data_IF_037621590358
#
_entry.id   IF_037621590358
#
_cell.length_a   1.000
_cell.length_b   1.000
_cell.length_c   1.000
_cell.angle_alpha   90.00
_cell.angle_beta   90.00
_cell.angle_gamma   90.00
#
_symmetry.space_group_name_H-M   'P 1'
#
loop_
_entity.id
_entity.type
_entity.pdbx_description
1 polymer ?
#
# COMPACT_ATOMS: atom_id res chain seq x y z
N UNK A 1 19.49 4.65 -17.09
CA UNK A 1 18.89 4.95 -15.69
C UNK A 1 18.72 3.40 -15.08
N UNK A 2 19.60 3.03 -14.38
CA UNK A 2 18.73 1.97 -13.10
C UNK A 2 17.46 2.40 -12.50
N UNK A 3 17.10 1.72 -11.70
CA UNK A 3 15.51 1.27 -10.68
C UNK A 3 16.17 1.85 -9.68
N UNK A 4 17.68 1.62 -8.94
CA UNK A 4 18.71 1.88 -8.04
C UNK A 4 18.72 3.20 -7.63
N UNK A 5 19.22 3.83 -8.84
CA UNK A 5 19.75 5.68 -8.87
C UNK A 5 18.26 6.25 -8.80
N UNK A 6 16.46 6.16 -9.31
CA UNK A 6 15.79 6.58 -9.25
C UNK A 6 15.29 6.29 -7.71
N UNK A 7 15.30 4.82 -7.09
CA UNK A 7 14.82 5.30 -5.72
C UNK A 7 15.94 6.29 -4.90
N UNK A 8 17.30 5.76 -5.49
CA UNK A 8 18.20 7.19 -4.73
C UNK A 8 17.45 8.40 -4.77
N UNK A 9 17.59 8.91 -6.11
CA UNK A 9 17.05 10.12 -6.45
C UNK A 9 15.43 10.74 -5.68
N UNK A 10 14.95 9.69 -5.13
CA UNK A 10 13.73 9.84 -4.62
C UNK A 10 13.90 10.00 -3.37
N UNK A 11 14.81 9.52 -2.79
CA UNK A 11 15.12 9.36 -1.17
C UNK A 11 14.83 8.15 -0.63
N UNK A 12 14.13 7.06 -1.35
CA UNK A 12 13.81 6.02 -1.04
C UNK A 12 14.81 5.04 -0.54
N UNK A 13 15.88 5.34 -0.83
CA UNK A 13 17.06 4.58 -0.67
C UNK A 13 18.50 5.27 0.10
N UNK A 14 18.93 4.87 0.73
CA UNK A 14 20.42 5.33 0.27
C UNK A 14 21.34 4.52 -0.33
N UNK A 15 22.24 4.95 -1.04
CA UNK A 15 23.91 4.36 -1.52
C UNK A 15 24.54 4.52 -0.77
N UNK A 16 25.93 3.61 -0.38
CA UNK A 16 27.21 3.84 0.15
C UNK A 16 27.81 3.27 -0.62
N UNK A 17 29.14 3.91 -1.12
CA UNK A 17 30.33 3.33 -2.00
C UNK A 17 31.51 3.03 -1.14
N UNK A 18 31.46 1.49 -0.95
CA UNK A 18 32.92 0.91 -0.15
C UNK A 18 33.68 0.77 -0.89
N UNK A 19 34.95 1.35 -1.20
CA UNK A 19 35.62 0.60 -2.18
C UNK A 19 35.44 0.30 -3.35
N UNK A 20 34.48 0.92 -4.13
CA UNK A 20 33.36 0.67 -5.53
C UNK A 20 32.58 -0.29 -5.70
N UNK A 21 31.99 -0.78 -4.38
CA UNK A 21 31.32 -1.43 -4.36
C UNK A 21 30.06 -0.88 -3.85
N UNK A 22 28.97 -0.53 -4.52
CA UNK A 22 27.73 -0.04 -3.83
C UNK A 22 26.73 -0.79 -3.15
N UNK A 23 26.28 -0.64 -1.68
CA UNK A 23 25.78 -0.97 -1.08
C UNK A 23 24.78 -0.33 -1.08
N UNK A 24 23.21 -0.48 -0.97
CA UNK A 24 21.98 0.20 -0.80
C UNK A 24 21.27 -0.30 0.32
N UNK A 25 20.51 0.50 0.97
CA UNK A 25 19.94 0.14 2.01
C UNK A 25 18.85 1.19 2.27
N UNK A 26 17.39 0.63 2.74
CA UNK A 26 15.93 0.81 2.72
C UNK A 26 16.09 2.79 3.22
N UNK A 27 15.36 3.77 2.97
CA UNK A 27 15.21 4.91 4.14
C UNK A 27 14.02 5.10 4.44
N UNK A 28 13.09 4.10 3.71
CA UNK A 28 11.35 4.20 4.12
C UNK A 28 11.20 3.03 4.86
N UNK A 29 10.05 2.75 5.19
CA UNK A 29 9.72 1.42 6.19
C UNK A 29 8.54 0.43 4.64
N UNK A 30 8.31 -0.48 5.03
CA UNK A 30 7.80 -0.82 3.92
C UNK A 30 6.58 -0.83 3.48
N UNK A 31 5.88 -0.84 5.09
CA UNK A 31 4.31 -0.51 5.67
C UNK A 31 3.68 0.54 5.22
N UNK A 32 4.39 1.67 5.03
CA UNK A 32 4.61 2.99 4.83
C UNK A 32 4.53 3.33 3.23
N UNK A 33 5.16 2.77 2.60
CA UNK A 33 5.90 2.47 0.95
C UNK A 33 4.57 2.23 0.63
N UNK A 34 3.94 1.05 1.37
CA UNK A 34 2.75 -0.26 0.69
C UNK A 34 1.13 0.74 0.86
N UNK A 35 0.82 1.22 2.19
CA UNK A 35 -0.11 2.26 2.47
C UNK A 35 -0.08 3.90 1.69
N UNK A 36 0.86 4.19 1.03
CA UNK A 36 0.77 5.03 0.32
C UNK A 36 0.63 4.79 -1.13
N UNK A 37 1.36 3.61 -1.66
CA UNK A 37 0.57 2.74 -3.13
C UNK A 37 -0.69 2.89 -2.82
N UNK A 38 -1.32 2.13 -1.66
CA UNK A 38 -2.33 1.49 -1.63
C UNK A 38 -3.29 2.85 -2.09
N UNK A 39 -3.14 4.07 -1.35
CA UNK A 39 -3.83 5.59 -1.40
C UNK A 39 -3.88 5.99 -2.56
N UNK A 40 -2.55 6.20 -2.96
CA UNK A 40 -2.42 6.50 -4.41
C UNK A 40 -3.39 5.94 -6.24
N UNK A 41 -2.88 4.15 -5.49
CA UNK A 41 -3.90 3.85 -6.40
C UNK A 41 -5.27 3.53 -6.21
N UNK A 42 -5.75 3.65 -5.05
CA UNK A 42 -6.92 3.97 -4.88
C UNK A 42 -7.98 5.21 -5.42
N UNK A 43 -7.24 6.25 -5.54
CA UNK A 43 -7.65 7.91 -6.04
C UNK A 43 -7.15 7.61 -7.45
N UNK A 44 -5.91 7.11 -8.11
CA UNK A 44 -6.20 6.98 -9.26
C UNK A 44 -6.76 6.23 -10.33
N UNK A 45 -7.07 4.92 -9.72
CA UNK A 45 -7.78 3.93 -10.46
C UNK A 45 -9.06 4.05 -10.12
N UNK A 46 -9.72 3.82 -8.83
CA UNK A 46 -11.28 4.23 -8.06
C UNK A 46 -12.08 4.99 -7.58
N UNK A 47 -10.86 6.21 -8.19
CA UNK A 47 -11.43 7.79 -7.88
C UNK A 47 -11.78 7.52 -6.47
N UNK A 48 -10.72 7.12 -5.46
CA UNK A 48 -11.12 7.43 -3.85
C UNK A 48 -12.05 6.36 -3.71
N UNK A 49 -12.84 5.56 -4.48
CA UNK A 49 -13.90 4.98 -3.97
C UNK A 49 -13.67 3.73 -3.37
N UNK A 50 -13.61 3.32 -2.38
CA UNK A 50 -13.15 1.89 -1.55
C UNK A 50 -14.47 1.13 -2.05
N UNK A 51 -15.59 1.65 -1.96
CA UNK A 51 -16.68 0.34 -2.50
C UNK A 51 -16.36 0.05 -3.47
N UNK A 52 -16.29 1.10 -4.82
CA UNK A 52 -15.81 0.22 -6.04
C UNK A 52 -14.58 -0.64 -6.31
N UNK A 53 -13.58 -0.33 -5.47
CA UNK A 53 -12.58 -1.23 -5.30
C UNK A 53 -13.16 -2.83 -4.97
N UNK A 54 -14.01 -3.00 -3.60
CA UNK A 54 -14.27 -4.11 -3.72
C UNK A 54 -15.52 -4.61 -4.39
N UNK A 55 -16.20 -4.03 -5.06
CA UNK A 55 -17.06 -4.17 -5.95
C UNK A 55 -16.47 -5.00 -7.22
N UNK A 56 -15.23 -4.48 -7.54
CA UNK A 56 -14.45 -4.69 -8.64
C UNK A 56 -13.82 -6.54 -8.31
N UNK A 57 -13.64 -6.42 -7.24
CA UNK A 57 -12.86 -7.53 -6.64
C UNK A 57 -14.09 -9.15 -6.61
N UNK A 58 -15.00 -8.33 -5.63
CA UNK A 58 -16.43 -9.44 -6.12
C UNK A 58 -16.74 -9.94 -7.10
N UNK A 59 -16.71 -8.85 -8.10
CA UNK A 59 -17.07 -9.50 -9.62
C UNK A 59 -16.25 -10.51 -10.14
N UNK A 60 -15.14 -10.38 -9.64
CA UNK A 60 -13.91 -11.30 -10.30
C UNK A 60 -13.69 -12.77 -9.59
N UNK A 61 -13.54 -12.52 -7.90
CA UNK A 61 -13.73 -13.47 -7.36
C UNK A 61 -14.71 -13.27 -6.58
N UNK A 62 -15.43 -14.31 -5.86
CA UNK A 62 -16.36 -14.49 -5.09
C UNK A 62 -16.03 -14.66 -4.00
N UNK A 63 -15.75 -13.31 -2.64
CA UNK A 63 -15.04 -13.17 -1.62
C UNK A 63 -16.22 -14.67 -0.88
N UNK A 64 -15.61 -15.29 -0.28
CA UNK A 64 -15.92 -15.88 0.75
C UNK A 64 -16.55 -15.64 2.08
N UNK A 65 -17.20 -16.67 2.63
CA UNK A 65 -17.89 -16.10 3.78
C UNK A 65 -17.42 -15.43 5.12
N UNK A 66 -15.96 -16.07 4.92
CA UNK A 66 -14.97 -15.63 6.03
C UNK A 66 -14.53 -14.00 5.80
N UNK A 67 -14.07 -13.76 4.72
CA UNK A 67 -13.53 -12.79 3.88
C UNK A 67 -14.94 -11.77 4.18
N UNK A 68 -16.15 -12.09 4.12
CA UNK A 68 -17.10 -11.19 4.59
C UNK A 68 -17.28 -10.72 5.82
N UNK A 69 -16.84 -11.64 6.61
CA UNK A 69 -17.12 -11.67 7.98
C UNK A 69 -15.90 -11.00 8.92
N UNK A 70 -14.81 -10.78 8.24
CA UNK A 70 -13.34 -9.99 8.48
C UNK A 70 -13.50 -8.75 7.93
N UNK A 71 -13.93 -8.68 7.08
CA UNK A 71 -14.37 -7.30 6.55
C UNK A 71 -15.51 -6.44 7.31
N UNK A 72 -16.87 -6.99 7.59
CA UNK A 72 -17.77 -6.99 8.64
C UNK A 72 -17.40 -6.09 9.92
N UNK A 73 -16.23 -6.93 10.65
CA UNK A 73 -15.40 -6.82 11.67
C UNK A 73 -14.47 -5.59 11.68
N UNK A 74 -13.79 -5.26 10.82
CA UNK A 74 -13.05 -3.88 10.44
C UNK A 74 -13.97 -2.89 10.39
N UNK A 75 -14.85 -3.02 9.46
CA UNK A 75 -16.16 -1.51 9.56
C UNK A 75 -16.97 -1.29 11.02
N UNK A 76 -16.81 -2.60 11.87
CA UNK A 76 -17.12 -2.04 13.04
C UNK A 76 -16.39 -1.59 14.07
N UNK A 77 -15.17 -2.23 13.46
CA UNK A 77 -13.88 -1.22 14.52
C UNK A 77 -13.80 -0.36 14.18
N UNK A 78 -13.62 0.54 13.18
CA UNK A 78 -13.75 1.80 12.63
C UNK A 78 -15.02 2.80 13.16
N UNK A 79 -16.27 2.11 13.10
CA UNK A 79 -17.42 2.65 13.38
C UNK A 79 -17.50 2.82 15.11
N UNK A 80 -16.75 1.83 15.70
CA UNK A 80 -16.22 1.98 17.11
C UNK A 80 -15.18 2.77 17.58
N UNK A 81 -14.34 3.26 17.17
CA UNK A 81 -13.20 4.04 17.10
C UNK A 81 -14.13 5.72 16.81
N UNK A 82 -14.99 5.63 15.88
CA UNK A 82 -15.77 7.16 15.51
C UNK A 82 -16.49 8.10 16.24
N UNK A 83 -16.92 6.84 17.13
CA UNK A 83 -17.88 7.52 18.32
C UNK A 83 -17.07 7.83 19.77
N UNK A 84 -15.66 8.01 19.73
CA UNK A 84 -15.17 8.52 20.82
C UNK A 84 -14.25 9.90 20.31
#
# INVERSE_FOLDING_TARGET
MTLLRRLEAKGAVACDDQGGIKSFRPLIRREDAALQETEDFLDRVYKGSLSLMISSLTKKQALSQQEIAELHEVLREMEANTDD
#
